data_IF_423062225048
#
_entry.id   IF_423062225048
#
_cell.length_a   1.000
_cell.length_b   1.000
_cell.length_c   1.000
_cell.angle_alpha   90.00
_cell.angle_beta   90.00
_cell.angle_gamma   90.00
#
_symmetry.space_group_name_H-M   'P 1'
#
loop_
_entity.id
_entity.type
_entity.pdbx_description
1 polymer ?
#
# COMPACT_ATOMS: atom_id res chain seq x y z
N UNK A 1 -19.40 13.05 -18.04
CA UNK A 1 -19.60 12.11 -16.55
C UNK A 1 -20.91 10.55 -16.76
N UNK A 2 -21.72 10.95 -16.80
CA UNK A 2 -22.80 9.85 -17.22
C UNK A 2 -22.42 8.87 -17.79
N UNK A 3 -21.83 8.89 -19.08
CA UNK A 3 -21.88 7.55 -19.64
C UNK A 3 -20.35 6.14 -19.37
N UNK A 4 -19.51 6.98 -18.50
CA UNK A 4 -18.53 6.87 -17.90
C UNK A 4 -18.92 5.87 -16.48
N UNK A 5 -20.06 6.50 -15.72
CA UNK A 5 -20.64 5.99 -14.46
C UNK A 5 -21.60 4.75 -14.50
N UNK A 6 -22.13 5.10 -16.16
CA UNK A 6 -22.92 3.90 -16.45
C UNK A 6 -22.29 2.73 -16.33
N UNK A 7 -21.64 2.84 -17.21
CA UNK A 7 -20.12 1.38 -17.54
C UNK A 7 -19.65 1.07 -15.93
N UNK A 8 -19.43 2.07 -15.04
CA UNK A 8 -18.88 1.45 -13.79
C UNK A 8 -20.28 0.87 -12.91
N UNK A 9 -20.97 0.89 -13.31
CA UNK A 9 -22.24 0.37 -12.41
C UNK A 9 -22.79 -1.27 -13.20
N UNK A 10 -22.47 -1.03 -14.77
CA UNK A 10 -22.81 -2.41 -15.61
C UNK A 10 -21.64 -3.26 -14.99
N UNK A 11 -20.62 -2.48 -14.51
CA UNK A 11 -19.36 -3.70 -14.35
C UNK A 11 -19.35 -3.95 -12.92
N UNK A 12 -20.07 -3.49 -11.84
CA UNK A 12 -20.31 -3.86 -10.75
C UNK A 12 -21.36 -4.75 -10.99
N UNK A 13 -22.26 -4.96 -11.77
CA UNK A 13 -23.38 -5.96 -11.47
C UNK A 13 -22.98 -7.15 -12.32
N UNK A 14 -22.08 -7.06 -13.67
CA UNK A 14 -20.92 -8.60 -13.51
C UNK A 14 -20.26 -8.97 -12.65
N UNK A 15 -19.24 -8.15 -11.35
CA UNK A 15 -19.04 -8.83 -10.33
C UNK A 15 -20.32 -9.04 -9.17
N UNK A 16 -21.32 -8.41 -9.39
CA UNK A 16 -22.48 -9.28 -8.67
C UNK A 16 -23.07 -11.01 -9.15
N UNK A 17 -23.26 -11.02 -10.01
CA UNK A 17 -23.45 -12.04 -11.19
C UNK A 17 -22.10 -12.73 -10.97
N UNK A 18 -20.55 -12.91 -11.17
CA UNK A 18 -19.38 -13.46 -10.46
C UNK A 18 -19.80 -13.85 -9.46
N UNK A 19 -20.21 -12.96 -8.23
CA UNK A 19 -20.20 -13.60 -6.84
C UNK A 19 -21.61 -14.49 -6.80
N UNK A 20 -22.44 -14.30 -7.63
CA UNK A 20 -23.61 -15.70 -7.39
C UNK A 20 -22.82 -17.06 -8.15
N UNK A 21 -22.08 -16.92 -8.78
CA UNK A 21 -21.22 -18.29 -9.66
C UNK A 21 -20.69 -19.35 -8.98
N UNK A 22 -21.68 -21.17 -9.04
CA UNK A 22 -21.01 -22.10 -8.86
C UNK A 22 -19.47 -21.95 -8.53
N UNK A 23 -19.14 -21.41 -9.95
CA UNK A 23 -17.72 -22.40 -10.05
C UNK A 23 -16.87 -21.03 -9.52
N UNK A 24 -17.07 -19.59 -9.19
CA UNK A 24 -16.48 -18.67 -8.35
C UNK A 24 -16.72 -19.00 -6.56
N UNK A 25 -17.56 -19.62 -6.56
CA UNK A 25 -18.26 -19.76 -5.13
C UNK A 25 -17.17 -21.10 -4.48
N UNK A 26 -16.96 -21.88 -5.55
CA UNK A 26 -16.31 -23.27 -5.10
C UNK A 26 -14.61 -22.90 -4.71
N UNK A 27 -13.93 -21.55 -5.58
CA UNK A 27 -12.89 -21.44 -5.17
C UNK A 27 -12.55 -20.08 -4.04
N UNK A 28 -11.93 -20.41 -2.88
CA UNK A 28 -11.91 -19.46 -1.91
C UNK A 28 -11.41 -18.60 -2.40
N UNK A 29 -9.99 -18.68 -3.02
CA UNK A 29 -9.43 -17.86 -3.27
C UNK A 29 -10.04 -16.71 -3.98
N UNK A 30 -10.65 -17.01 -5.38
CA UNK A 30 -11.06 -16.23 -6.35
C UNK A 30 -12.58 -15.73 -5.68
N UNK A 31 -12.98 -16.03 -4.99
CA UNK A 31 -14.34 -15.76 -4.00
C UNK A 31 -13.76 -14.49 -3.42
N UNK A 32 -13.27 -15.04 -2.83
CA UNK A 32 -12.16 -13.32 -1.99
C UNK A 32 -12.02 -12.07 -2.42
N UNK A 33 -10.87 -12.32 -3.65
CA UNK A 33 -10.78 -11.52 -4.63
C UNK A 33 -12.13 -10.84 -5.26
N UNK A 34 -13.02 -11.31 -5.35
CA UNK A 34 -13.99 -10.95 -6.40
C UNK A 34 -14.85 -9.75 -5.50
N UNK A 35 -14.92 -10.59 -4.45
CA UNK A 35 -15.96 -10.24 -2.95
C UNK A 35 -15.49 -8.59 -2.38
N UNK A 36 -14.17 -8.78 -2.20
CA UNK A 36 -12.87 -7.85 -2.51
C UNK A 36 -13.38 -6.30 -3.17
N UNK A 37 -13.04 -6.85 -4.49
CA UNK A 37 -13.56 -5.64 -5.48
C UNK A 37 -14.74 -5.62 -5.61
N UNK A 38 -15.99 -6.11 -5.45
CA UNK A 38 -16.97 -5.80 -5.19
C UNK A 38 -17.27 -5.05 -3.95
N UNK A 39 -16.67 -4.40 -2.79
CA UNK A 39 -16.91 -4.33 -1.82
C UNK A 39 -16.19 -2.88 -1.57
N UNK A 40 -14.84 -2.93 -2.77
CA UNK A 40 -14.11 -1.35 -3.13
C UNK A 40 -14.95 -0.49 -3.87
N UNK A 41 -15.94 -0.81 -4.59
CA UNK A 41 -16.83 -0.41 -5.82
C UNK A 41 -17.88 0.22 -5.10
N UNK A 42 -18.54 -0.38 -4.45
CA UNK A 42 -19.72 -0.20 -3.63
C UNK A 42 -19.78 1.05 -3.19
N UNK A 43 -19.38 2.26 -2.80
CA UNK A 43 -19.68 3.31 -2.47
C UNK A 43 -19.65 4.50 -3.46
N UNK A 44 -18.44 3.62 -4.21
CA UNK A 44 -18.85 4.64 -5.53
C UNK A 44 -20.36 4.35 -6.54
N UNK A 45 -20.67 3.37 -6.57
CA UNK A 45 -21.67 2.65 -7.24
C UNK A 45 -22.79 3.59 -6.55
N UNK A 46 -22.67 3.11 -5.31
CA UNK A 46 -24.04 4.30 -4.75
C UNK A 46 -24.08 5.91 -4.92
N UNK A 47 -23.12 6.54 -5.33
CA UNK A 47 -23.06 7.85 -5.68
C UNK A 47 -22.90 7.55 -6.88
N UNK A 48 -22.41 7.13 -8.07
CA UNK A 48 -23.09 6.69 -9.28
C UNK A 48 -24.49 6.51 -9.55
N UNK A 49 -25.22 6.01 -8.77
CA UNK A 49 -26.59 5.91 -8.89
C UNK A 49 -27.53 6.64 -8.50
N UNK A 50 -27.22 7.71 -7.39
CA UNK A 50 -27.75 8.79 -6.83
C UNK A 50 -27.04 9.96 -7.93
N UNK A 51 -26.36 10.06 -8.36
CA UNK A 51 -26.01 11.12 -9.34
C UNK A 51 -26.70 10.77 -11.15
N UNK A 52 -26.56 9.91 -11.53
CA UNK A 52 -27.54 9.37 -12.68
C UNK A 52 -29.08 9.59 -12.56
N UNK A 53 -29.95 9.12 -11.07
CA UNK A 53 -31.01 9.38 -10.87
C UNK A 53 -31.26 10.61 -10.91
N UNK A 54 -30.72 11.67 -10.15
CA UNK A 54 -31.01 13.23 -10.40
C UNK A 54 -31.56 13.15 -11.74
N UNK A 55 -29.96 13.65 -12.01
CA UNK A 55 -29.84 13.76 -13.80
C UNK A 55 -31.52 12.77 -14.51
N UNK A 56 -31.81 12.17 -14.09
CA UNK A 56 -33.00 11.59 -15.01
C UNK A 56 -34.22 12.06 -14.51
N UNK A 57 -34.16 12.35 -13.54
CA UNK A 57 -35.67 13.14 -12.26
C UNK A 57 -35.39 14.50 -12.87
N UNK A 58 -34.35 15.30 -13.09
CA UNK A 58 -33.90 16.57 -13.75
C UNK A 58 -34.60 16.59 -15.13
N UNK A 59 -34.50 15.54 -15.96
CA UNK A 59 -34.77 15.63 -17.04
C UNK A 59 -36.53 15.28 -17.79
N UNK A 60 -36.59 14.63 -16.67
CA UNK A 60 -38.09 13.60 -16.43
C UNK A 60 -39.19 14.82 -15.78
N UNK A 61 -38.37 16.13 -14.80
CA UNK A 61 -38.96 17.08 -14.63
C UNK A 61 -38.95 17.99 -15.23
N UNK A 62 -38.30 18.19 -16.16
CA UNK A 62 -38.24 19.34 -17.32
C UNK A 62 -39.03 19.08 -18.35
N UNK A 63 -39.38 17.58 -19.13
CA UNK A 63 -40.50 17.09 -19.63
C UNK A 63 -41.66 17.20 -19.28
N UNK A 64 -42.14 17.23 -18.32
CA UNK A 64 -43.33 17.56 -17.14
C UNK A 64 -43.23 18.94 -17.26
N UNK A 65 -42.82 19.86 -16.96
CA UNK A 65 -42.98 21.14 -16.71
C UNK A 65 -43.48 21.84 -18.03
N UNK A 66 -42.82 21.35 -19.17
CA UNK A 66 -43.32 21.85 -20.31
C UNK A 66 -44.61 21.30 -20.84
N UNK A 67 -45.22 19.90 -20.18
CA UNK A 67 -46.31 19.28 -20.66
C UNK A 67 -47.54 20.28 -19.62
N UNK A 68 -46.98 20.10 -18.55
CA UNK A 68 -48.31 20.82 -17.13
C UNK A 68 -48.98 21.99 -17.77
N UNK A 69 -49.87 22.59 -17.51
CA UNK A 69 -50.13 23.58 -17.18
C UNK A 69 -50.92 24.49 -15.93
N UNK A 70 -50.98 23.42 -15.23
CA UNK A 70 -51.26 23.75 -13.43
C UNK A 70 -50.14 25.14 -12.92
N UNK A 71 -50.41 26.32 -12.37
CA UNK A 71 -49.43 26.47 -11.69
C UNK A 71 -48.64 26.22 -10.20
N UNK A 72 -49.35 25.32 -9.89
CA UNK A 72 -48.95 24.41 -8.61
C UNK A 72 -48.25 23.21 -8.62
N UNK A 73 -48.59 22.50 -9.43
CA UNK A 73 -47.56 21.47 -10.27
C UNK A 73 -46.25 22.15 -11.00
N UNK A 74 -45.86 23.28 -11.35
CA UNK A 74 -44.78 23.93 -11.75
C UNK A 74 -44.12 24.32 -10.75
N UNK A 75 -44.34 24.77 -10.18
CA UNK A 75 -44.12 25.22 -8.74
C UNK A 75 -43.10 24.40 -7.86
N UNK A 76 -43.63 23.56 -7.99
CA UNK A 76 -43.28 21.37 -7.44
C UNK A 76 -42.26 21.23 -8.16
N UNK A 77 -42.51 21.52 -9.26
CA UNK A 77 -41.21 20.64 -10.20
C UNK A 77 -40.03 21.67 -10.46
N UNK A 78 -40.22 22.95 -10.15
CA UNK A 78 -39.34 23.60 -10.32
C UNK A 78 -38.49 23.53 -8.97
N UNK A 79 -39.36 23.26 -8.04
CA UNK A 79 -38.56 23.43 -6.48
C UNK A 79 -37.22 22.04 -6.57
N UNK A 80 -37.94 20.39 -6.92
CA UNK A 80 -37.36 19.48 -7.92
C UNK A 80 -36.17 19.77 -8.36
N UNK A 81 -36.26 20.22 -9.23
CA UNK A 81 -35.07 20.42 -10.75
C UNK A 81 -34.10 21.68 -9.63
N UNK A 82 -34.48 22.24 -8.74
CA UNK A 82 -33.63 23.31 -8.02
C UNK A 82 -32.94 22.80 -7.08
N UNK A 83 -33.76 21.52 -6.44
CA UNK A 83 -33.09 21.27 -5.38
C UNK A 83 -32.18 19.68 -5.55
N UNK A 84 -32.17 18.91 -6.96
CA UNK A 84 -31.42 17.93 -7.69
C UNK A 84 -29.89 18.82 -8.39
N UNK A 85 -30.29 20.32 -9.18
CA UNK A 85 -29.26 20.97 -10.04
C UNK A 85 -28.66 21.46 -8.29
N UNK A 86 -28.92 21.60 -7.51
CA UNK A 86 -28.01 22.09 -6.41
C UNK A 86 -26.93 20.67 -5.72
N UNK A 87 -27.57 19.87 -5.68
CA UNK A 87 -26.98 18.36 -5.19
C UNK A 87 -25.78 17.83 -6.36
N UNK A 88 -26.31 18.11 -7.50
CA UNK A 88 -25.09 17.65 -8.49
C UNK A 88 -23.87 18.13 -8.62
N UNK A 89 -23.59 19.27 -8.38
CA UNK A 89 -22.09 19.75 -7.98
C UNK A 89 -21.17 18.99 -6.99
N UNK A 90 -21.79 18.55 -5.79
CA UNK A 90 -21.73 17.90 -4.26
C UNK A 90 -21.24 16.41 -4.92
N UNK A 91 -21.87 15.49 -5.52
CA UNK A 91 -22.11 13.81 -6.08
C UNK A 91 -21.02 14.12 -6.91
N UNK A 92 -20.84 15.08 -7.84
CA UNK A 92 -19.47 15.15 -8.79
C UNK A 92 -18.37 15.33 -8.08
N UNK A 93 -18.03 16.21 -7.29
CA UNK A 93 -16.72 16.28 -6.34
C UNK A 93 -16.64 15.08 -5.60
N UNK A 94 -17.67 14.49 -5.22
CA UNK A 94 -17.40 13.09 -4.10
C UNK A 94 -16.88 12.25 -5.20
N UNK A 95 -17.32 11.93 -6.10
CA UNK A 95 -17.02 11.02 -7.33
C UNK A 95 -16.16 11.48 -8.10
N UNK A 96 -15.93 12.09 -7.92
CA UNK A 96 -14.14 12.23 -9.02
C UNK A 96 -13.06 12.22 -7.73
N UNK A 97 -13.46 12.39 -6.35
CA UNK A 97 -12.80 11.68 -5.12
C UNK A 97 -12.18 10.18 -5.20
N UNK A 98 -13.60 9.77 -5.42
CA UNK A 98 -13.53 7.40 -5.02
C UNK A 98 -13.09 7.63 -6.99
N UNK A 99 -13.15 7.85 -8.05
CA UNK A 99 -12.70 8.09 -9.11
C UNK A 99 -11.29 7.77 -9.25
N UNK A 100 -10.34 8.37 -8.27
CA UNK A 100 -9.21 8.56 -8.22
C UNK A 100 -8.44 6.69 -7.73
N UNK A 101 -7.81 6.39 -8.56
CA UNK A 101 -7.17 5.18 -8.57
C UNK A 101 -6.39 4.99 -6.76
N UNK A 102 -7.05 4.07 -5.68
CA UNK A 102 -6.35 3.77 -4.83
C UNK A 102 -4.71 3.28 -4.44
N UNK A 103 -4.11 4.01 -3.84
CA UNK A 103 -2.52 2.35 -3.95
C UNK A 103 -3.24 1.20 -3.78
N UNK A 104 -2.57 0.04 -4.47
CA UNK A 104 -3.14 -1.42 -4.01
C UNK A 104 -2.58 -1.89 -2.57
N UNK A 105 -1.40 -1.09 -2.36
CA UNK A 105 -0.60 -0.96 -0.92
C UNK A 105 -1.68 -0.22 -0.09
N UNK A 106 -2.74 0.35 0.09
CA UNK A 106 -3.22 1.13 0.80
C UNK A 106 -4.05 0.18 1.93
N UNK A 107 -4.04 -0.95 1.86
CA UNK A 107 -5.05 -2.11 2.26
C UNK A 107 -3.97 -2.79 3.20
N UNK A 108 -3.24 -2.73 3.06
CA UNK A 108 -1.59 -3.48 3.36
C UNK A 108 -1.42 -3.56 4.84
N UNK A 109 -0.74 -3.89 5.49
CA UNK A 109 -0.08 -4.33 6.95
C UNK A 109 1.29 -3.24 6.59
N UNK A 110 1.86 -3.00 7.31
CA UNK A 110 2.84 -2.28 7.38
C UNK A 110 3.98 -2.21 8.41
N UNK A 111 5.11 -2.38 7.37
CA UNK A 111 6.40 -2.64 8.20
C UNK A 111 7.04 -0.95 8.50
N UNK A 112 7.37 -0.15 9.79
CA UNK A 112 7.80 1.03 9.60
C UNK A 112 9.08 0.63 10.72
N UNK A 113 9.86 1.34 9.90
CA UNK A 113 11.75 1.07 10.00
C UNK A 113 12.43 2.57 11.03
N UNK A 114 12.58 2.91 12.00
CA UNK A 114 13.14 4.02 12.47
C UNK A 114 14.59 3.78 12.72
N UNK A 115 15.14 4.63 12.12
CA UNK A 115 16.70 4.91 12.64
C UNK A 115 17.52 6.42 12.73
N UNK A 116 18.05 6.06 13.93
CA UNK A 116 18.72 7.46 14.40
C UNK A 116 19.46 7.85 13.30
N UNK A 117 19.42 9.42 12.39
CA UNK A 117 20.01 10.12 11.84
C UNK A 117 21.19 10.79 12.82
N UNK A 118 21.35 12.03 12.40
CA UNK A 118 22.17 13.35 12.79
C UNK A 118 21.77 13.34 14.19
N UNK A 119 23.09 13.50 14.67
CA UNK A 119 22.70 14.06 16.62
C UNK A 119 23.48 12.83 17.48
N UNK A 120 23.94 11.65 17.11
CA UNK A 120 24.76 10.37 18.13
C UNK A 120 23.13 9.98 19.04
N UNK A 121 23.62 10.10 20.57
CA UNK A 121 22.61 9.53 21.38
C UNK A 121 21.45 10.57 21.30
N UNK A 122 21.54 11.68 21.48
CA UNK A 122 20.04 12.40 20.96
C UNK A 122 19.07 12.18 20.12
N UNK A 123 19.89 11.29 19.00
CA UNK A 123 18.85 10.90 17.82
C UNK A 123 18.52 9.61 17.98
N UNK A 124 19.45 8.53 18.79
CA UNK A 124 18.82 7.33 19.21
C UNK A 124 17.18 7.90 20.30
N UNK A 125 17.59 8.58 21.18
CA UNK A 125 16.83 8.63 22.31
C UNK A 125 15.25 9.51 21.45
N UNK A 126 15.40 10.24 20.36
CA UNK A 126 14.36 10.71 19.74
C UNK A 126 13.96 9.72 18.74
N UNK A 127 14.60 8.41 18.01
CA UNK A 127 14.10 7.57 17.24
C UNK A 127 12.85 7.05 18.43
N UNK A 128 13.06 6.71 19.63
CA UNK A 128 12.60 6.08 20.57
C UNK A 128 11.29 7.03 20.85
N UNK A 129 11.33 8.49 21.01
CA UNK A 129 10.62 8.95 21.43
C UNK A 129 8.91 8.82 20.18
N UNK A 130 9.63 8.81 19.35
CA UNK A 130 8.68 8.75 17.96
C UNK A 130 8.15 7.23 17.43
N UNK A 131 8.96 6.22 17.95
CA UNK A 131 8.49 4.82 18.09
C UNK A 131 7.26 4.58 19.33
N UNK A 132 6.81 5.64 20.58
CA UNK A 132 6.40 5.36 21.25
C UNK A 132 5.07 5.92 20.86
N UNK A 133 5.38 6.84 20.07
CA UNK A 133 4.11 8.08 18.97
C UNK A 133 3.35 7.20 18.41
N UNK A 134 4.36 6.48 17.90
CA UNK A 134 3.74 5.38 16.98
C UNK A 134 2.71 4.55 17.16
N UNK A 135 3.49 4.01 18.35
CA UNK A 135 2.72 2.93 18.94
C UNK A 135 1.39 3.07 19.59
N UNK A 136 1.63 4.81 20.07
CA UNK A 136 0.09 5.24 20.68
C UNK A 136 -1.10 5.14 19.96
N UNK A 137 -0.17 5.86 18.70
CA UNK A 137 -1.07 5.95 17.69
C UNK A 137 -2.04 4.78 17.10
N UNK A 138 -1.11 4.03 16.88
CA UNK A 138 -1.51 2.42 16.49
C UNK A 138 -2.59 2.23 17.65
N UNK A 139 -2.42 2.03 18.94
CA UNK A 139 -3.25 1.90 19.87
C UNK A 139 -4.65 2.23 20.06
N UNK A 140 -4.13 3.65 20.00
CA UNK A 140 -5.42 4.78 19.61
C UNK A 140 -6.42 4.70 18.24
N UNK A 141 -6.30 3.24 17.36
CA UNK A 141 -6.83 2.85 16.40
C UNK A 141 -7.07 1.44 16.74
N UNK A 142 -6.82 1.12 17.39
CA UNK A 142 -6.96 -0.72 17.47
C UNK A 142 -6.30 -1.33 16.68
N UNK A 143 -5.00 -0.88 16.71
CA UNK A 143 -3.99 -1.24 15.43
C UNK A 143 -3.61 -2.13 16.55
N UNK A 144 -2.43 -3.46 16.14
CA UNK A 144 -1.66 -4.10 16.82
C UNK A 144 -0.10 -3.73 15.99
N UNK A 145 0.95 -3.61 17.14
CA UNK A 145 2.19 -3.01 16.99
C UNK A 145 3.08 -4.70 17.52
N UNK A 146 3.64 -5.08 16.70
CA UNK A 146 4.97 -5.98 16.95
C UNK A 146 6.49 -5.52 16.62
N UNK A 147 7.41 -5.67 17.27
CA UNK A 147 8.49 -5.49 17.05
C UNK A 147 9.10 -6.77 16.47
N UNK A 148 9.58 -6.42 15.34
CA UNK A 148 10.27 -7.27 14.76
C UNK A 148 11.92 -7.58 14.83
N UNK A 149 12.51 -6.35 14.92
CA UNK A 149 14.15 -6.21 15.16
C UNK A 149 14.47 -5.08 15.72
N UNK A 150 15.53 -4.86 17.20
CA UNK A 150 15.96 -3.95 17.23
C UNK A 150 17.33 -3.55 17.87
N UNK A 151 17.91 -2.34 17.54
CA UNK A 151 19.10 -1.98 17.61
C UNK A 151 19.31 -1.14 19.08
N UNK A 152 19.17 -1.27 20.58
CA UNK A 152 19.04 -0.46 21.47
C UNK A 152 20.31 0.64 21.46
N UNK A 153 20.14 1.76 21.93
CA UNK A 153 20.83 2.40 22.55
C UNK A 153 21.56 2.80 24.00
N UNK A 154 22.80 2.70 24.35
CA UNK A 154 23.51 3.11 25.64
C UNK A 154 23.02 3.77 26.24
N UNK A 155 22.68 5.39 25.28
CA UNK A 155 22.08 6.12 26.31
C UNK A 155 20.45 6.26 26.20
N UNK A 156 19.82 5.40 25.87
CA UNK A 156 18.39 5.02 25.69
C UNK A 156 17.87 5.04 24.22
N UNK A 157 16.77 5.11 23.86
CA UNK A 157 16.17 4.33 22.72
C UNK A 157 16.50 3.78 21.86
N UNK A 158 16.50 3.92 20.23
CA UNK A 158 17.01 2.94 19.55
C UNK A 158 18.34 3.35 18.55
N UNK A 159 19.32 2.83 17.85
CA UNK A 159 19.94 2.98 16.78
C UNK A 159 19.15 2.84 15.57
N UNK A 160 18.55 1.72 15.65
CA UNK A 160 17.70 1.26 14.98
C UNK A 160 16.32 0.71 15.61
N UNK A 161 15.04 0.56 15.01
CA UNK A 161 13.82 -0.47 15.43
C UNK A 161 13.07 -0.83 14.39
N UNK A 162 12.53 -1.68 13.98
CA UNK A 162 11.87 -2.25 12.97
C UNK A 162 10.53 -3.06 13.60
N UNK A 163 9.01 -2.32 13.36
CA UNK A 163 8.23 -3.08 13.91
C UNK A 163 6.63 -3.44 12.75
N UNK A 164 6.30 -3.94 12.82
CA UNK A 164 4.85 -4.11 12.30
C UNK A 164 4.00 -3.64 12.82
N UNK A 165 3.20 -3.02 12.11
CA UNK A 165 1.86 -2.33 12.48
C UNK A 165 0.55 -3.06 11.77
N UNK A 166 -0.63 -3.94 12.60
CA UNK A 166 -0.84 -4.88 11.84
C UNK A 166 -2.88 -4.02 11.95
N UNK A 167 -3.39 -4.10 11.07
CA UNK A 167 -5.03 -3.33 10.79
C UNK A 167 -5.21 -3.23 9.34
N UNK A 168 -6.40 -2.35 9.85
CA UNK A 168 -7.61 -1.77 8.64
C UNK A 168 -7.08 -0.49 8.21
N UNK A 169 -6.34 -0.72 6.58
CA UNK A 169 -5.92 0.01 6.02
C UNK A 169 -4.91 0.91 6.53
N UNK A 170 -3.66 0.29 7.20
CA UNK A 170 -2.69 0.69 7.85
C UNK A 170 -1.95 1.25 6.88
N UNK A 171 -1.59 0.79 5.75
CA UNK A 171 0.01 1.36 5.18
C UNK A 171 -1.03 2.92 4.46
N UNK A 172 -2.27 3.27 4.07
CA UNK A 172 -2.58 4.62 3.61
C UNK A 172 -2.60 5.48 4.58
N UNK A 173 -2.43 4.95 6.18
CA UNK A 173 -2.68 6.14 6.69
C UNK A 173 -0.99 6.35 7.46
N UNK A 174 0.00 4.87 7.52
CA UNK A 174 1.15 5.11 8.09
C UNK A 174 2.09 5.67 6.70
N UNK A 175 1.59 5.72 5.84
CA UNK A 175 2.87 6.24 4.40
C UNK A 175 3.20 7.77 4.34
N UNK A 176 2.25 8.45 4.85
CA UNK A 176 2.82 9.60 5.18
C UNK A 176 3.75 10.10 6.17
N UNK A 177 4.06 9.47 7.10
CA UNK A 177 5.30 9.12 7.80
C UNK A 177 6.24 8.98 7.33
N UNK A 178 6.51 8.85 6.08
CA UNK A 178 8.07 8.35 5.69
C UNK A 178 8.60 9.41 5.09
N UNK A 179 9.93 9.69 6.10
CA UNK A 179 11.02 10.86 5.61
C UNK A 179 11.72 11.29 6.63
N UNK A 180 12.55 12.21 6.62
CA UNK A 180 13.39 12.62 7.52
C UNK A 180 12.40 13.68 8.63
N UNK A 181 12.96 13.16 9.96
CA UNK A 181 12.09 14.22 11.53
C UNK A 181 13.12 14.46 11.73
N UNK A 182 12.71 15.83 12.11
CA UNK A 182 13.77 16.70 12.67
C UNK A 182 13.55 17.53 14.43
N UNK A 183 14.39 16.98 15.16
CA UNK A 183 14.04 17.60 16.74
C UNK A 183 15.05 18.83 16.74
N UNK A 184 14.06 19.57 17.69
CA UNK A 184 15.12 20.95 17.85
C UNK A 184 14.81 20.60 19.80
N UNK A 185 15.47 20.26 20.51
CA UNK A 185 15.42 20.35 21.86
C UNK A 185 16.81 20.40 22.74
N UNK A 186 16.89 20.34 23.81
CA UNK A 186 18.04 20.60 24.59
C UNK A 186 17.88 18.91 25.26
N UNK A 187 19.18 18.12 24.57
CA UNK A 187 19.29 17.02 24.74
C UNK A 187 19.46 16.33 26.53
N UNK A 188 18.93 15.07 26.35
CA UNK A 188 18.88 14.60 27.99
C UNK A 188 20.18 14.22 28.43
N UNK A 189 20.94 14.53 27.43
CA UNK A 189 22.58 14.38 27.61
C UNK A 189 23.63 15.49 27.31
N UNK A 190 22.87 16.74 27.14
CA UNK A 190 23.47 17.86 27.55
C UNK A 190 23.30 18.71 28.68
N UNK A 191 24.73 19.08 29.11
CA UNK A 191 25.00 19.97 30.66
C UNK A 191 24.53 20.93 30.51
N UNK A 192 24.79 21.71 29.71
CA UNK A 192 25.10 23.17 29.33
C UNK A 192 23.41 24.12 28.93
N UNK A 193 22.76 23.08 28.72
CA UNK A 193 21.12 23.81 28.25
C UNK A 193 21.03 23.95 27.08
N UNK A 194 22.34 24.05 26.24
CA UNK A 194 22.71 23.85 24.71
C UNK A 194 21.48 23.67 23.67
N UNK A 195 20.31 23.52 23.12
CA UNK A 195 19.14 23.59 22.23
C UNK A 195 20.76 22.61 21.00
N UNK A 196 20.09 21.91 20.63
CA UNK A 196 21.01 20.68 19.21
C UNK A 196 19.78 20.29 18.65
N UNK A 197 20.18 20.05 17.62
CA UNK A 197 19.10 19.85 16.55
C UNK A 197 19.72 18.10 16.07
N UNK A 198 18.96 17.75 16.16
CA UNK A 198 18.63 15.58 15.93
C UNK A 198 17.75 15.55 15.11
N UNK A 199 18.14 14.35 14.21
CA UNK A 199 17.65 13.91 12.87
C UNK A 199 17.27 12.13 13.39
N UNK A 200 15.98 11.93 12.47
CA UNK A 200 15.55 10.59 12.95
C UNK A 200 15.07 10.20 11.18
N UNK A 201 15.68 9.31 10.66
CA UNK A 201 14.51 9.09 9.42
C UNK A 201 13.35 7.51 9.53
N UNK A 202 12.46 7.74 9.57
CA UNK A 202 11.24 6.94 9.45
C UNK A 202 10.87 6.43 7.67
N UNK A 203 10.97 5.27 7.77
CA UNK A 203 10.83 4.25 6.08
C UNK A 203 9.55 3.53 6.74
N UNK A 204 8.32 3.44 5.70
CA UNK A 204 7.02 2.84 5.48
C UNK A 204 6.51 2.13 4.55
N UNK A 205 6.83 0.61 4.80
CA UNK A 205 6.84 0.07 3.57
C UNK A 205 5.85 -0.50 3.65
N UNK A 206 4.95 -1.02 2.72
CA UNK A 206 4.07 -2.02 2.83
C UNK A 206 4.27 -3.78 3.06
N UNK A 207 3.63 -4.66 3.67
CA UNK A 207 3.85 -5.49 4.06
C UNK A 207 4.27 -6.74 2.53
N UNK A 208 4.63 -7.19 2.24
CA UNK A 208 5.43 -7.70 0.96
C UNK A 208 4.60 -9.33 0.72
N UNK A 209 4.02 -9.38 -0.43
CA UNK A 209 3.10 -10.69 -0.26
C UNK A 209 3.68 -11.47 -0.48
N UNK A 210 3.33 -12.81 -0.23
CA UNK A 210 3.96 -14.37 -0.01
C UNK A 210 3.98 -14.52 -1.81
N UNK A 211 5.46 -15.22 -1.92
CA UNK A 211 6.07 -15.33 -3.19
C UNK A 211 5.43 -16.72 -3.44
N UNK A 212 4.09 -16.66 -4.24
CA UNK A 212 4.05 -17.90 -4.82
C UNK A 212 4.45 -18.30 -6.06
N UNK A 213 5.54 -19.14 -6.48
CA UNK A 213 5.37 -19.40 -7.68
C UNK A 213 4.83 -20.72 -8.88
N UNK A 214 4.10 -20.06 -9.63
CA UNK A 214 3.65 -21.33 -10.25
C UNK A 214 4.56 -21.14 -11.45
N UNK A 215 4.50 -22.66 -12.06
CA UNK A 215 5.09 -23.11 -13.09
C UNK A 215 4.62 -23.90 -14.33
N UNK A 216 4.32 -22.89 -15.49
CA UNK A 216 3.38 -23.66 -15.94
C UNK A 216 4.97 -24.29 -17.18
N UNK A 217 3.46 -26.01 -17.46
CA UNK A 217 4.78 -27.01 -18.07
C UNK A 217 5.09 -26.33 -19.91
N UNK A 218 4.07 -25.25 -20.51
CA UNK A 218 4.49 -24.70 -21.75
C UNK A 218 5.79 -24.06 -21.36
N UNK A 219 5.98 -23.29 -20.42
CA UNK A 219 7.52 -22.66 -19.58
C UNK A 219 8.48 -23.49 -20.05
N UNK A 220 8.54 -24.56 -19.96
CA UNK A 220 9.72 -25.58 -19.56
C UNK A 220 9.94 -26.21 -21.14
N UNK A 221 11.02 -25.92 -21.24
CA UNK A 221 12.13 -27.30 -22.30
C UNK A 221 12.72 -28.11 -21.17
N UNK A 222 12.70 -29.09 -21.71
CA UNK A 222 12.54 -30.56 -21.20
C UNK A 222 13.84 -31.19 -21.87
N UNK A 223 14.84 -31.30 -21.64
CA UNK A 223 16.46 -32.28 -21.96
C UNK A 223 16.51 -33.23 -21.81
N UNK A 224 16.62 -34.67 -22.31
CA UNK A 224 16.80 -36.02 -21.79
C UNK A 224 18.36 -36.44 -22.40
N UNK A 225 19.48 -36.80 -21.55
CA UNK A 225 20.56 -37.06 -21.91
C UNK A 225 21.19 -38.55 -21.51
N UNK A 226 22.44 -39.14 -22.01
CA UNK A 226 22.84 -39.55 -20.90
C UNK A 226 23.56 -39.52 -20.14
N UNK A 227 23.66 -39.74 -18.94
CA UNK A 227 24.78 -39.30 -17.74
C UNK A 227 26.25 -39.56 -18.16
N UNK A 228 26.86 -38.30 -17.40
CA UNK A 228 28.55 -38.47 -17.38
C UNK A 228 28.62 -39.37 -16.46
N UNK A 229 30.08 -40.05 -16.49
CA UNK A 229 30.25 -40.36 -14.86
C UNK A 229 31.40 -41.97 -15.50
N UNK A 230 31.96 -42.59 -14.65
CA UNK A 230 32.56 -43.81 -14.41
C UNK A 230 31.11 -45.02 -14.25
N UNK A 231 31.30 -45.47 -15.51
CA UNK A 231 30.01 -46.87 -15.47
C UNK A 231 30.23 -47.76 -16.86
N UNK A 232 29.42 -48.41 -16.59
CA UNK A 232 28.87 -49.42 -17.63
C UNK A 232 28.22 -49.24 -18.48
N UNK A 233 27.75 -50.00 -19.38
CA UNK A 233 26.92 -49.71 -20.43
C UNK A 233 25.39 -48.97 -20.03
N UNK A 234 24.93 -49.38 -18.87
CA UNK A 234 23.63 -48.92 -18.50
C UNK A 234 24.08 -47.45 -18.43
N UNK A 235 25.04 -46.86 -18.25
CA UNK A 235 25.11 -45.20 -17.89
C UNK A 235 25.23 -44.51 -19.51
N UNK A 236 26.05 -45.35 -20.67
CA UNK A 236 26.32 -44.56 -21.95
C UNK A 236 25.35 -44.68 -22.59
N UNK A 237 24.07 -46.02 -22.44
CA UNK A 237 23.17 -46.13 -23.20
C UNK A 237 21.84 -45.63 -22.38
N UNK A 238 21.58 -45.23 -21.51
CA UNK A 238 20.24 -45.01 -20.58
C UNK A 238 20.07 -43.48 -20.65
N UNK A 239 19.30 -42.62 -21.52
CA UNK A 239 18.81 -41.16 -21.55
C UNK A 239 18.26 -40.93 -19.80
N UNK A 240 19.03 -41.05 -18.66
CA UNK A 240 18.51 -40.70 -17.36
C UNK A 240 19.04 -39.15 -17.07
N UNK A 241 19.88 -38.96 -17.58
CA UNK A 241 20.23 -37.18 -16.76
C UNK A 241 19.22 -36.76 -17.53
N UNK A 242 18.54 -35.12 -16.55
CA UNK A 242 17.60 -34.69 -17.48
C UNK A 242 18.14 -33.11 -16.86
N UNK A 243 18.00 -32.37 -18.31
CA UNK A 243 17.87 -30.75 -17.94
C UNK A 243 16.38 -30.11 -18.16
N UNK A 244 16.55 -29.09 -17.62
CA UNK A 244 15.24 -28.60 -17.41
C UNK A 244 15.69 -27.02 -17.57
N UNK A 245 14.81 -26.29 -18.64
CA UNK A 245 15.09 -24.89 -18.96
C UNK A 245 13.87 -24.08 -19.00
N UNK A 246 14.02 -23.27 -18.08
CA UNK A 246 13.09 -22.22 -17.88
C UNK A 246 13.40 -21.13 -18.93
N UNK A 247 12.23 -21.13 -19.90
CA UNK A 247 12.44 -20.34 -20.95
C UNK A 247 12.02 -19.16 -20.56
N UNK A 248 11.34 -17.94 -19.73
CA UNK A 248 11.04 -17.00 -20.14
C UNK A 248 12.60 -16.38 -18.59
N UNK A 249 12.99 -17.47 -18.07
CA UNK A 249 13.58 -16.31 -16.97
C UNK A 249 15.31 -16.97 -17.42
N UNK A 250 15.45 -18.24 -18.36
CA UNK A 250 16.60 -18.85 -19.39
C UNK A 250 17.27 -19.47 -18.22
N UNK A 251 16.76 -19.75 -16.83
CA UNK A 251 17.41 -20.59 -15.90
C UNK A 251 17.47 -22.20 -16.22
N UNK A 252 18.41 -22.74 -16.01
CA UNK A 252 18.72 -24.09 -16.70
C UNK A 252 19.57 -24.88 -15.34
N UNK A 253 18.38 -25.87 -14.87
CA UNK A 253 19.06 -26.77 -13.73
C UNK A 253 18.95 -28.28 -14.51
N UNK A 254 19.63 -29.11 -13.78
CA UNK A 254 20.07 -30.54 -14.64
C UNK A 254 20.50 -31.24 -13.24
N UNK A 255 19.60 -32.98 -13.78
CA UNK A 255 19.99 -33.89 -12.43
C UNK A 255 20.11 -35.27 -13.19
N UNK A 256 21.56 -36.07 -13.02
CA UNK A 256 22.13 -36.94 -13.58
C UNK A 256 22.27 -38.13 -12.22
N UNK A 257 21.95 -37.61 -10.67
CA UNK A 257 22.03 -38.73 -10.05
C UNK A 257 21.44 -39.64 -9.11
N UNK A 258 20.56 -39.71 -9.99
CA UNK A 258 19.31 -41.02 -9.86
C UNK A 258 19.31 -41.92 -11.36
N UNK A 259 19.22 -43.45 -10.69
CA UNK A 259 18.87 -44.30 -12.08
C UNK A 259 17.88 -44.19 -12.92
N UNK A 260 16.88 -43.48 -12.60
CA UNK A 260 15.32 -43.12 -13.05
C UNK A 260 15.09 -41.55 -13.21
N UNK A 261 14.97 -41.30 -14.78
CA UNK A 261 14.24 -40.59 -15.71
C UNK A 261 13.50 -39.42 -14.77
N UNK A 262 12.64 -39.97 -14.30
CA UNK A 262 11.27 -39.77 -13.39
C UNK A 262 12.42 -39.07 -12.42
N UNK A 263 12.79 -39.40 -11.36
CA UNK A 263 13.25 -38.79 -10.09
C UNK A 263 14.04 -38.02 -10.36
N UNK A 264 15.09 -38.03 -11.68
CA UNK A 264 15.91 -36.79 -12.15
C UNK A 264 14.53 -35.24 -12.79
N UNK A 265 13.74 -35.67 -13.11
CA UNK A 265 12.93 -34.88 -13.48
C UNK A 265 12.08 -34.35 -12.21
N UNK A 266 11.98 -35.13 -11.45
CA UNK A 266 11.29 -34.16 -10.21
C UNK A 266 12.53 -33.73 -8.79
N UNK A 267 13.49 -34.18 -9.16
CA UNK A 267 14.61 -33.12 -8.81
C UNK A 267 15.14 -31.83 -9.43
N UNK A 268 15.06 -31.96 -10.77
CA UNK A 268 15.19 -30.71 -11.00
C UNK A 268 14.31 -29.81 -11.36
N UNK A 269 12.94 -30.16 -11.25
CA UNK A 269 11.77 -29.88 -10.74
C UNK A 269 11.77 -28.93 -9.20
N UNK A 270 11.91 -29.51 -8.17
CA UNK A 270 12.48 -29.27 -6.96
C UNK A 270 13.65 -27.91 -7.26
N UNK A 271 14.95 -28.06 -7.65
CA UNK A 271 15.99 -27.15 -8.32
C UNK A 271 15.17 -25.64 -8.77
N UNK A 272 14.65 -26.36 -9.61
CA UNK A 272 13.94 -24.87 -10.75
C UNK A 272 13.22 -24.46 -9.77
N UNK A 273 12.14 -24.71 -8.67
CA UNK A 273 11.01 -23.81 -7.85
C UNK A 273 12.59 -23.18 -6.62
N UNK A 274 13.31 -23.52 -6.41
CA UNK A 274 13.94 -23.17 -5.61
C UNK A 274 14.79 -22.11 -6.20
N UNK A 275 15.68 -22.37 -7.32
CA UNK A 275 16.29 -21.01 -7.82
C UNK A 275 15.20 -19.94 -8.38
N UNK A 276 14.08 -20.15 -8.64
CA UNK A 276 12.87 -19.40 -9.26
C UNK A 276 12.72 -18.21 -8.14
N UNK A 277 12.23 -19.04 -6.55
CA UNK A 277 11.85 -18.77 -5.19
C UNK A 277 13.03 -17.52 -5.16
N UNK A 278 14.13 -18.37 -5.24
CA UNK A 278 15.68 -17.13 -4.59
C UNK A 278 15.68 -16.09 -5.75
N UNK A 279 15.31 -16.26 -6.99
CA UNK A 279 15.87 -15.04 -7.42
C UNK A 279 14.28 -13.57 -7.38
N UNK A 280 13.11 -14.39 -7.30
CA UNK A 280 11.68 -13.96 -6.91
C UNK A 280 12.38 -13.11 -5.56
N UNK A 281 12.81 -13.44 -4.73
CA UNK A 281 12.99 -12.81 -3.29
C UNK A 281 13.87 -11.94 -3.41
N UNK A 282 15.17 -12.47 -4.48
CA UNK A 282 15.97 -10.88 -4.78
C UNK A 282 15.64 -9.76 -5.60
N UNK A 283 14.36 -9.96 -6.15
CA UNK A 283 13.64 -9.23 -7.07
C UNK A 283 13.30 -7.73 -5.70
N UNK A 284 12.32 -9.09 -4.95
CA UNK A 284 11.42 -8.02 -4.10
C UNK A 284 12.15 -7.60 -3.10
N UNK A 285 12.83 -7.95 -3.05
CA UNK A 285 13.88 -7.01 -1.52
C UNK A 285 14.92 -6.06 -2.50
N UNK A 286 15.39 -6.19 -3.41
CA UNK A 286 15.52 -4.62 -4.07
C UNK A 286 14.45 -3.51 -4.35
N UNK A 287 13.62 -4.39 -5.04
CA UNK A 287 12.33 -3.06 -4.88
C UNK A 287 12.48 -2.66 -3.86
N UNK A 288 11.88 -3.14 -2.69
CA UNK A 288 11.85 -3.13 -1.07
C UNK A 288 13.27 -1.67 -0.81
N UNK A 289 14.58 -2.54 -1.16
CA UNK A 289 15.36 -1.42 -0.95
C UNK A 289 15.27 -0.37 -1.43
N UNK A 290 15.23 -0.37 -3.22
CA UNK A 290 15.10 1.00 -3.52
C UNK A 290 13.85 1.70 -3.30
N UNK A 291 12.68 1.71 -2.77
CA UNK A 291 11.45 2.15 -2.53
C UNK A 291 11.94 2.96 -0.78
N UNK A 292 12.79 2.62 0.32
CA UNK A 292 13.10 2.90 1.17
C UNK A 292 14.01 3.77 1.20
N UNK A 293 14.81 3.42 -0.28
CA UNK A 293 16.29 4.96 -0.11
C UNK A 293 15.84 6.02 -0.98
N UNK A 294 14.58 5.67 -1.93
CA UNK A 294 13.50 7.02 -2.27
C UNK A 294 12.94 7.56 -1.13
N UNK A 295 12.41 7.12 0.24
CA UNK A 295 11.95 7.37 0.90
C UNK A 295 12.65 8.21 2.07
N UNK A 296 13.82 7.87 2.06
CA UNK A 296 14.51 8.10 3.65
C UNK A 296 15.84 9.20 3.15
N UNK A 297 16.04 9.19 1.77
CA UNK A 297 17.08 9.85 0.77
C UNK A 297 18.56 9.88 2.11
N UNK A 298 19.18 10.52 2.05
CA UNK A 298 20.23 10.48 2.81
C UNK A 298 20.32 10.82 4.25
N UNK A 299 19.12 11.43 4.89
CA UNK A 299 18.56 11.49 6.08
C UNK A 299 19.64 13.03 6.68
N UNK A 300 19.62 13.88 5.69
CA UNK A 300 20.23 14.94 6.20
C UNK A 300 19.34 16.21 6.59
N UNK A 301 19.90 16.69 7.48
CA UNK A 301 19.01 17.53 8.08
C UNK A 301 17.93 18.58 7.42
N UNK A 302 18.34 19.17 5.76
CA UNK A 302 17.94 19.76 4.98
C UNK A 302 16.61 18.97 3.86
N UNK A 303 16.57 17.32 4.21
CA UNK A 303 15.59 16.75 4.27
C UNK A 303 14.16 16.71 4.87
N UNK A 304 14.73 17.42 5.86
CA UNK A 304 13.09 17.49 6.81
C UNK A 304 11.68 16.76 6.07
N UNK A 305 11.15 16.25 6.65
CA UNK A 305 9.36 16.43 6.52
C UNK A 305 8.80 17.22 7.49
N UNK A 306 9.40 17.15 8.53
CA UNK A 306 8.73 17.66 9.57
C UNK A 306 9.62 17.66 10.94
N UNK A 307 9.24 18.69 11.16
CA UNK A 307 10.01 19.72 12.40
C UNK A 307 9.31 19.63 13.79
N UNK A 308 10.03 19.08 14.91
CA UNK A 308 9.62 19.34 15.90
C UNK A 308 10.46 20.10 17.31
N UNK A 309 10.16 21.48 17.70
CA UNK A 309 10.54 22.04 18.14
C UNK A 309 10.21 22.18 19.41
N UNK A 310 11.20 21.60 20.54
CA UNK A 310 10.39 21.62 21.91
C UNK A 310 10.76 23.10 22.47
N UNK A 311 11.19 23.39 22.87
CA UNK A 311 11.58 25.04 23.14
C UNK A 311 10.23 26.00 22.55
N UNK A 312 9.30 25.83 21.34
CA UNK A 312 8.50 26.80 21.16
C UNK A 312 6.80 26.06 21.21
N UNK A 313 7.24 24.68 21.63
CA UNK A 313 5.86 23.88 21.89
C UNK A 313 5.31 23.65 20.28
N UNK A 314 6.19 23.41 19.39
CA UNK A 314 5.59 23.84 17.67
C UNK A 314 6.35 22.33 17.18
N UNK A 315 4.84 21.76 16.22
CA UNK A 315 5.53 20.51 15.19
C UNK A 315 5.17 21.75 14.18
N UNK A 316 6.01 21.44 12.84
CA UNK A 316 5.47 21.97 11.88
C UNK A 316 6.26 20.64 10.53
N UNK A 317 4.89 20.36 10.06
CA UNK A 317 4.96 19.49 8.78
C UNK A 317 5.18 20.33 7.97
N UNK A 318 6.52 20.44 6.86
CA UNK A 318 6.63 21.16 6.05
C UNK A 318 6.52 21.31 4.61
N UNK A 319 5.66 20.04 4.22
CA UNK A 319 4.84 19.68 3.16
C UNK A 319 3.32 20.53 2.75
N UNK A 320 2.93 20.35 4.03
CA UNK A 320 1.63 21.29 4.04
C UNK A 320 1.68 22.17 4.97
N UNK A 321 2.49 22.62 5.64
CA UNK A 321 2.66 24.02 6.34
C UNK A 321 1.74 23.68 7.62
N UNK A 322 1.48 22.40 8.04
CA UNK A 322 0.68 22.31 9.29
C UNK A 322 1.74 22.78 10.60
N UNK A 323 0.61 22.94 11.53
CA UNK A 323 1.42 23.47 12.68
C UNK A 323 0.66 22.59 13.43
N UNK A 324 1.09 21.97 14.82
CA UNK A 324 0.90 21.21 15.62
C UNK A 324 1.50 21.84 17.39
N UNK A 325 0.76 21.48 18.37
CA UNK A 325 1.86 21.75 19.91
C UNK A 325 3.20 19.90 19.66
N UNK A 326 4.06 20.42 20.38
CA UNK A 326 5.01 19.49 20.31
C UNK A 326 4.30 18.30 20.95
N UNK A 327 3.68 18.34 21.90
CA UNK A 327 3.49 17.45 23.20
C UNK A 327 2.51 16.61 22.74
N UNK A 328 1.33 17.76 22.14
CA UNK A 328 0.30 16.87 21.32
C UNK A 328 0.46 16.03 20.00
N UNK A 329 1.50 15.92 19.55
CA UNK A 329 1.95 15.52 18.62
C UNK A 329 2.58 14.00 19.19
N UNK A 330 3.59 14.27 19.69
CA UNK A 330 3.78 13.29 20.17
C UNK A 330 3.70 12.07 21.50
N UNK A 331 2.49 12.76 21.95
CA UNK A 331 1.79 11.97 22.39
C UNK A 331 0.64 11.34 21.43
N UNK A 332 0.38 11.15 20.14
CA UNK A 332 -0.50 10.80 19.59
C UNK A 332 -1.63 11.75 19.05
N UNK A 333 -2.03 12.67 20.05
CA UNK A 333 -3.44 12.98 20.29
C UNK A 333 -3.63 14.05 18.81
N UNK A 334 -2.88 14.92 18.37
CA UNK A 334 -2.59 15.46 16.64
C UNK A 334 -2.01 15.22 15.89
N UNK A 335 -1.52 13.95 15.93
CA UNK A 335 -1.00 13.10 14.54
C UNK A 335 -2.27 12.81 13.82
N UNK A 336 -3.52 12.37 13.66
CA UNK A 336 -4.70 12.05 13.18
C UNK A 336 -4.82 13.40 12.33
N UNK A 337 -4.73 14.87 12.93
CA UNK A 337 -4.93 15.84 12.19
C UNK A 337 -3.86 16.21 11.18
N UNK A 338 -2.86 15.88 11.20
CA UNK A 338 -0.96 16.15 10.60
C UNK A 338 -1.68 14.99 9.23
N UNK A 339 -2.06 13.80 9.85
CA UNK A 339 -2.16 12.77 8.30
C UNK A 339 -3.00 13.51 7.53
N UNK A 340 -4.78 13.57 8.75
CA UNK A 340 -5.94 13.93 7.17
C UNK A 340 -5.18 15.32 7.11
N UNK A 341 -4.58 16.46 7.04
CA UNK A 341 -4.08 17.37 5.94
C UNK A 341 -3.22 16.85 4.75
N UNK A 342 -2.51 15.84 4.86
CA UNK A 342 -1.27 15.50 4.06
C UNK A 342 -2.15 14.49 2.88
N UNK A 343 -3.41 13.71 3.54
CA UNK A 343 -4.18 13.24 2.86
C UNK A 343 -4.57 14.12 1.83
N UNK A 344 -5.44 14.78 2.37
CA UNK A 344 -6.17 16.23 1.61
C UNK A 344 -5.86 16.73 0.76
N UNK A 345 -3.90 17.22 1.02
CA UNK A 345 -2.87 17.72 0.10
C UNK A 345 -3.07 16.58 -1.23
N UNK A 346 -2.99 15.53 -1.23
CA UNK A 346 -2.39 14.27 -2.12
C UNK A 346 -3.32 14.29 -3.28
N UNK A 347 -5.07 14.02 -2.19
CA UNK A 347 -5.85 14.32 -3.24
C UNK A 347 -6.36 15.42 -3.55
N UNK A 348 -6.21 16.67 -3.17
CA UNK A 348 -6.11 17.40 -4.54
C UNK A 348 -5.41 17.86 -5.31
N UNK A 349 -3.75 16.72 -4.94
CA UNK A 349 -2.86 17.03 -6.26
C UNK A 349 -3.20 16.12 -6.90
N UNK A 350 -4.01 14.90 -7.10
CA UNK A 350 -4.19 13.95 -7.53
C UNK A 350 -5.56 13.91 -8.66
N UNK A 351 -6.54 15.07 -8.00
CA UNK A 351 -7.77 15.88 -8.56
C UNK A 351 -7.03 16.60 -9.59
N UNK A 352 -6.06 17.10 -9.82
CA UNK A 352 -5.67 18.27 -10.55
C UNK A 352 -4.66 17.77 -11.73
N UNK A 353 -4.46 16.68 -11.20
CA UNK A 353 -3.98 15.81 -12.26
C UNK A 353 -4.67 14.66 -13.15
N UNK A 354 -5.53 14.62 -12.78
CA UNK A 354 -6.63 13.95 -13.44
C UNK A 354 -7.62 14.80 -14.60
N UNK A 355 -7.70 16.27 -14.36
CA UNK A 355 -8.75 17.46 -15.19
C UNK A 355 -7.36 17.36 -16.07
#
# INVERSE_FOLDING_TARGET
>A
MRDKLEKIVEAYAELEQKLADPAVVSDPKEYARVAKEHSNQADLVAHANKYITALDDIEAAKELLNATSDPEEKEMLQEDIAANEEMLPQLEDEIKVMLIPGDPNDEKDTIVEIRAGVGGDEAAIFAGDLFKMYERFAEARGWKTEILSNSPSEAGGFKTIEFKVTGDKVYSVMKYESGVHRVQRVPKTESQGRIQTSTATVAVLPEADEIDIQINQEDLRIDTYCASGPGGQCVNTTYSAVRITHLPTNTVVQSQDQRSQIQNREVCMQMLRARLYEMELERQQAEQGAERLSQIGHGARSEKIRTYNQPQDRVTDHRVGFNGTYNGVLLGDTLPSVIEALAAAERAEKLAQAV
#
